data_IF_496864424527
#
_entry.id   IF_496864424527
#
_cell.length_a   1.000
_cell.length_b   1.000
_cell.length_c   1.000
_cell.angle_alpha   90.00
_cell.angle_beta   90.00
_cell.angle_gamma   90.00
#
_symmetry.space_group_name_H-M   'P 1'
#
loop_
_entity.id
_entity.type
_entity.pdbx_description
1 polymer ?
#
# COMPACT_ATOMS: atom_id res chain seq x y z
N UNK A 1 16.98 -15.38 -21.09
CA UNK A 1 16.87 -15.98 -19.79
C UNK A 1 18.25 -14.98 -19.20
N UNK A 2 18.63 -14.42 -18.20
CA UNK A 2 19.90 -14.09 -17.95
C UNK A 2 20.19 -14.59 -16.64
N UNK A 3 20.80 -15.94 -16.64
CA UNK A 3 20.77 -16.47 -15.26
C UNK A 3 22.06 -15.88 -14.46
N UNK A 4 22.30 -14.83 -14.49
CA UNK A 4 23.45 -14.18 -13.45
C UNK A 4 22.38 -13.19 -12.14
N UNK A 5 21.20 -12.77 -12.28
CA UNK A 5 20.37 -12.02 -11.33
C UNK A 5 19.82 -12.94 -10.25
N UNK A 6 19.62 -14.43 -10.54
CA UNK A 6 19.02 -15.40 -9.53
C UNK A 6 20.62 -15.66 -8.84
N UNK A 7 21.43 -15.83 -9.52
CA UNK A 7 22.73 -16.08 -8.57
C UNK A 7 22.90 -14.90 -7.59
N UNK A 8 23.01 -14.10 -7.85
CA UNK A 8 23.08 -12.66 -7.26
C UNK A 8 22.55 -12.48 -6.07
N UNK A 9 20.80 -12.70 -6.09
CA UNK A 9 19.97 -12.62 -5.03
C UNK A 9 20.22 -13.81 -4.42
N UNK A 10 20.85 -15.27 -4.29
CA UNK A 10 21.05 -16.19 -3.78
C UNK A 10 22.01 -16.18 -2.81
N UNK A 11 23.03 -15.41 -3.75
CA UNK A 11 24.34 -14.96 -3.00
C UNK A 11 23.78 -13.71 -1.35
N UNK A 12 23.22 -12.94 -1.56
CA UNK A 12 22.36 -11.92 -0.93
C UNK A 12 21.85 -12.83 0.38
N UNK A 13 20.91 -13.30 -0.23
CA UNK A 13 19.84 -14.53 1.26
C UNK A 13 21.30 -15.11 1.76
N UNK A 14 22.09 -15.73 1.18
CA UNK A 14 23.01 -16.35 1.87
C UNK A 14 24.00 -15.50 3.05
N UNK A 15 24.44 -14.53 2.09
CA UNK A 15 25.06 -13.41 3.49
C UNK A 15 23.74 -13.15 4.49
N UNK A 16 22.80 -12.73 4.27
CA UNK A 16 21.66 -12.65 5.39
C UNK A 16 22.00 -14.03 6.20
N UNK A 17 21.41 -15.16 6.27
CA UNK A 17 21.43 -16.39 6.69
C UNK A 17 22.21 -16.80 7.54
N UNK A 18 23.74 -16.82 7.07
CA UNK A 18 24.67 -17.01 7.52
C UNK A 18 25.55 -16.05 8.74
N UNK A 19 24.85 -15.21 8.80
CA UNK A 19 24.79 -14.40 10.40
C UNK A 19 23.70 -14.30 11.33
N UNK A 20 22.80 -15.82 11.42
CA UNK A 20 21.88 -15.83 12.26
C UNK A 20 22.93 -15.83 13.73
N UNK A 21 23.84 -16.30 13.55
CA UNK A 21 24.58 -16.67 15.31
C UNK A 21 25.69 -15.66 15.33
N UNK A 22 25.88 -14.48 15.85
CA UNK A 22 26.52 -13.58 16.02
C UNK A 22 25.79 -12.65 16.71
N UNK A 23 26.48 -11.45 17.44
CA UNK A 23 26.14 -10.19 18.56
C UNK A 23 25.79 -9.04 17.91
N UNK A 24 25.52 -9.23 16.46
CA UNK A 24 25.61 -8.03 15.73
C UNK A 24 24.18 -7.12 15.98
N UNK A 25 23.72 -6.46 16.05
CA UNK A 25 22.28 -5.84 15.93
C UNK A 25 22.09 -5.81 14.29
N UNK A 26 20.54 -6.03 14.06
CA UNK A 26 19.56 -5.85 12.91
C UNK A 26 20.55 -5.04 12.35
N UNK A 27 20.68 -3.51 12.88
CA UNK A 27 21.06 -2.35 11.96
C UNK A 27 22.48 -2.88 11.44
N UNK A 28 23.54 -3.41 12.38
CA UNK A 28 24.86 -3.70 12.01
C UNK A 28 24.86 -4.77 10.70
N UNK A 29 24.14 -5.01 10.59
CA UNK A 29 23.43 -6.36 9.43
C UNK A 29 23.46 -6.31 8.33
N UNK A 30 22.64 -5.18 8.46
CA UNK A 30 22.13 -4.53 7.82
C UNK A 30 23.04 -3.93 6.48
N UNK A 31 23.95 -3.11 7.24
CA UNK A 31 25.13 -2.00 6.91
C UNK A 31 26.34 -3.19 6.20
N UNK A 32 26.60 -4.36 6.77
CA UNK A 32 27.31 -5.26 6.68
C UNK A 32 26.90 -5.71 4.99
N UNK A 33 25.99 -6.09 4.71
CA UNK A 33 25.00 -6.50 3.37
C UNK A 33 25.51 -5.39 2.30
N UNK A 34 24.90 -4.26 2.88
CA UNK A 34 25.10 -2.56 1.88
C UNK A 34 26.83 -2.89 1.46
N UNK A 35 27.59 -2.93 2.38
CA UNK A 35 28.99 -2.79 2.38
C UNK A 35 29.81 -3.58 1.23
N UNK A 36 29.27 -4.68 1.23
CA UNK A 36 29.64 -6.54 0.25
C UNK A 36 28.64 -6.35 -0.97
N UNK A 37 27.30 -5.95 -0.73
CA UNK A 37 26.46 -5.63 -2.20
C UNK A 37 27.90 -4.46 -3.35
N UNK A 38 28.32 -3.51 -2.66
CA UNK A 38 29.13 -2.21 -3.50
C UNK A 38 30.42 -2.68 -3.85
N UNK A 39 31.14 -4.34 -3.47
CA UNK A 39 31.97 -4.25 -2.98
C UNK A 39 32.11 -5.52 -4.90
N UNK A 40 30.63 -6.48 -4.88
CA UNK A 40 30.47 -6.93 -5.74
C UNK A 40 30.21 -5.98 -6.99
N UNK A 41 30.34 -4.75 -7.03
CA UNK A 41 29.98 -3.98 -8.40
C UNK A 41 28.42 -4.23 -8.85
N UNK A 42 27.33 -4.12 -7.99
CA UNK A 42 26.12 -4.31 -7.76
C UNK A 42 26.15 -3.13 -7.96
N UNK A 43 25.16 -2.48 -9.45
CA UNK A 43 24.60 -1.66 -9.49
C UNK A 43 23.34 -0.81 -8.76
N UNK A 44 23.24 0.46 -8.87
CA UNK A 44 22.58 0.89 -7.64
C UNK A 44 21.08 0.95 -7.85
N UNK A 45 20.73 0.38 -8.58
CA UNK A 45 19.46 -0.26 -9.56
C UNK A 45 18.81 -1.45 -8.38
N UNK A 46 19.87 -2.36 -8.05
CA UNK A 46 19.92 -3.72 -7.53
C UNK A 46 20.32 -3.10 -6.31
N UNK A 47 20.81 -2.63 -5.54
CA UNK A 47 20.70 -1.63 -4.33
C UNK A 47 19.76 -1.76 -4.06
N UNK A 48 18.90 -0.68 -4.69
CA UNK A 48 17.17 -0.06 -4.21
C UNK A 48 16.45 -1.72 -3.66
N UNK A 49 16.53 -2.25 -4.81
CA UNK A 49 15.89 -3.24 -5.08
C UNK A 49 16.39 -4.46 -3.37
N UNK A 50 17.65 -4.90 -3.61
CA UNK A 50 17.75 -5.03 -1.56
C UNK A 50 17.36 -4.31 -1.03
N UNK A 51 17.44 -2.99 -0.59
CA UNK A 51 17.32 -2.34 0.06
C UNK A 51 16.31 -2.55 0.47
N UNK A 52 14.89 -2.52 -0.28
CA UNK A 52 13.51 -2.99 -0.18
C UNK A 52 12.84 -4.07 0.19
N UNK A 53 13.95 -5.19 -0.27
CA UNK A 53 13.61 -6.78 0.42
C UNK A 53 13.72 -6.61 1.92
N UNK A 54 14.82 -5.75 1.81
CA UNK A 54 15.40 -6.01 3.85
C UNK A 54 14.63 -5.18 4.39
N UNK A 55 14.16 -4.06 4.02
CA UNK A 55 12.85 -3.77 4.71
C UNK A 55 11.36 -4.42 4.80
N UNK A 56 11.16 -5.31 3.78
CA UNK A 56 10.13 -6.42 3.67
C UNK A 56 9.93 -7.50 4.72
N UNK A 57 11.30 -8.28 4.58
CA UNK A 57 11.60 -9.43 5.83
C UNK A 57 11.93 -9.02 6.93
N UNK A 58 12.25 -7.48 7.27
CA UNK A 58 11.85 -6.68 8.43
C UNK A 58 10.69 -6.67 8.89
N UNK A 59 9.69 -5.69 8.01
CA UNK A 59 8.32 -5.95 8.29
C UNK A 59 7.62 -7.16 8.70
N UNK A 60 8.13 -8.18 7.80
CA UNK A 60 7.49 -9.68 8.18
C UNK A 60 8.38 -10.47 9.42
N UNK A 61 9.34 -10.18 9.96
CA UNK A 61 9.73 -10.65 10.83
C UNK A 61 9.87 -10.10 12.16
N UNK A 62 8.83 -9.06 12.38
CA UNK A 62 8.44 -8.17 13.36
C UNK A 62 9.21 -6.94 13.90
N UNK A 63 10.65 -6.91 12.68
CA UNK A 63 11.80 -6.22 13.31
C UNK A 63 11.07 -4.50 12.92
N UNK A 64 10.26 -4.56 12.34
CA UNK A 64 9.77 -3.24 11.94
C UNK A 64 8.30 -3.24 11.81
N UNK A 65 7.71 -1.88 11.71
CA UNK A 65 6.09 -2.11 11.70
C UNK A 65 5.47 -2.72 10.26
N UNK A 66 4.30 -2.71 9.96
CA UNK A 66 3.85 -3.27 9.13
C UNK A 66 3.49 -1.60 8.78
N UNK A 67 3.04 -0.47 9.22
CA UNK A 67 3.38 1.30 8.32
C UNK A 67 4.85 1.37 7.89
N UNK A 68 5.72 0.38 7.92
CA UNK A 68 7.09 1.14 7.73
C UNK A 68 7.13 1.76 6.36
N UNK A 69 7.68 2.51 5.96
CA UNK A 69 7.99 3.01 4.35
C UNK A 69 9.20 2.93 3.98
N UNK A 70 9.18 2.89 2.59
CA UNK A 70 10.68 2.49 1.45
C UNK A 70 10.77 3.63 0.55
N UNK A 71 11.50 4.63 0.85
CA UNK A 71 11.34 6.16 -0.47
C UNK A 71 10.13 6.48 0.07
N UNK A 72 9.90 6.76 1.00
CA UNK A 72 8.54 7.43 1.46
C UNK A 72 7.37 6.73 0.99
N UNK A 73 7.22 5.55 0.04
CA UNK A 73 6.24 4.47 0.14
C UNK A 73 5.89 3.16 0.81
N UNK A 74 4.40 3.30 0.96
CA UNK A 74 3.96 2.30 2.09
C UNK A 74 4.93 0.94 1.12
N UNK A 75 5.50 -0.52 1.77
CA UNK A 75 5.61 -1.61 1.07
C UNK A 75 4.82 -2.65 1.67
N UNK A 76 4.01 -3.22 0.85
CA UNK A 76 3.31 -4.30 1.20
C UNK A 76 3.92 -5.74 0.03
N UNK A 77 2.88 -6.86 1.47
CA UNK A 77 3.69 -8.51 1.35
C UNK A 77 2.36 -9.24 0.62
N UNK A 78 2.31 -9.20 -0.69
CA UNK A 78 1.12 -9.85 -0.77
C UNK A 78 1.43 -11.58 -0.99
N UNK A 79 0.85 -12.06 -0.30
CA UNK A 79 0.99 -13.51 -0.50
C UNK A 79 -0.04 -14.28 -1.26
N UNK A 80 0.23 -14.63 -2.78
CA UNK A 80 -0.56 -15.28 -3.62
C UNK A 80 -0.56 -16.87 -3.62
N UNK A 81 -1.92 -17.14 -3.08
CA UNK A 81 -2.24 -18.52 -2.81
C UNK A 81 -1.89 -19.48 -4.27
N UNK A 82 -0.48 -19.59 -5.11
CA UNK A 82 -0.80 -20.72 -5.74
C UNK A 82 0.78 -21.15 -5.77
N UNK A 83 0.90 -22.42 -6.43
CA UNK A 83 2.19 -23.48 -5.82
C UNK A 83 3.52 -23.28 -6.16
N UNK A 84 3.72 -21.89 -6.94
CA UNK A 84 5.18 -21.21 -6.94
C UNK A 84 5.24 -20.44 -5.79
N UNK A 85 6.41 -20.56 -4.74
CA UNK A 85 6.08 -19.59 -3.47
C UNK A 85 7.11 -18.64 -3.83
N UNK A 86 6.32 -17.68 -4.86
CA UNK A 86 6.78 -16.23 -5.25
C UNK A 86 6.02 -15.21 -4.81
N UNK A 87 6.99 -14.51 -3.43
CA UNK A 87 6.31 -13.48 -3.12
C UNK A 87 6.14 -12.57 -3.81
N UNK A 88 5.53 -11.74 -4.21
CA UNK A 88 5.52 -11.02 -5.49
C UNK A 88 4.86 -9.46 -4.46
N UNK A 89 5.79 -8.90 -4.84
CA UNK A 89 5.86 -7.16 -3.81
C UNK A 89 5.74 -6.49 -5.05
N UNK A 90 3.84 -5.89 -4.70
CA UNK A 90 3.61 -4.80 -4.60
C UNK A 90 3.72 -3.17 -4.14
N UNK A 91 4.36 -2.37 -4.82
CA UNK A 91 4.73 -1.56 -4.37
C UNK A 91 3.57 0.12 -4.66
N UNK A 92 2.30 -1.32 -5.28
CA UNK A 92 0.63 -0.26 -5.69
C UNK A 92 -0.02 -0.53 -4.53
N UNK A 93 0.15 0.80 -3.22
CA UNK A 93 -0.58 1.10 -2.61
C UNK A 93 -2.09 0.79 -2.74
N UNK A 94 -2.40 0.21 -2.20
CA UNK A 94 -4.49 -0.09 -2.50
C UNK A 94 -4.87 0.53 -1.24
N UNK A 95 -5.63 1.16 -1.24
CA UNK A 95 -6.54 1.93 -0.33
C UNK A 95 -7.93 1.56 -0.58
N UNK A 96 -8.92 2.07 0.28
CA UNK A 96 -10.18 1.95 0.35
C UNK A 96 -10.91 3.63 -0.03
N UNK A 97 -11.87 3.58 -0.77
CA UNK A 97 -12.41 5.44 -1.16
C UNK A 97 -13.74 4.67 -0.58
N UNK A 98 -14.28 5.13 0.39
CA UNK A 98 -15.70 4.73 1.39
C UNK A 98 -17.06 6.00 0.73
N UNK A 99 -17.70 5.77 0.61
CA UNK A 99 -19.11 7.06 0.69
C UNK A 99 -20.13 6.24 1.76
N UNK A 100 -20.21 7.07 3.12
CA UNK A 100 -21.19 7.06 4.26
C UNK A 100 -22.29 8.29 4.13
N UNK A 101 -23.67 7.98 4.96
CA UNK A 101 -24.35 8.67 5.11
C UNK A 101 -24.64 8.52 6.83
N UNK A 102 -24.56 10.25 7.14
CA UNK A 102 -25.03 10.49 8.85
C UNK A 102 -25.89 11.43 8.89
N UNK A 103 -27.21 11.26 8.61
CA UNK A 103 -28.52 11.54 8.48
C UNK A 103 -28.76 11.98 7.44
N UNK A 104 -28.74 13.70 7.05
CA UNK A 104 -29.34 13.89 6.19
C UNK A 104 -27.79 14.63 5.09
N UNK A 105 -26.57 14.32 5.92
CA UNK A 105 -25.52 14.36 4.98
C UNK A 105 -24.43 13.54 4.44
N UNK A 106 -23.92 13.22 3.66
CA UNK A 106 -22.63 12.70 2.95
C UNK A 106 -21.34 12.70 3.02
N UNK A 107 -20.48 11.82 3.25
CA UNK A 107 -19.18 11.87 3.01
C UNK A 107 -18.19 11.02 2.07
N UNK A 108 -17.58 11.29 1.41
CA UNK A 108 -16.76 10.97 0.48
C UNK A 108 -15.05 10.87 1.48
N UNK A 109 -14.44 9.70 1.35
CA UNK A 109 -13.37 9.68 1.76
C UNK A 109 -12.32 8.22 1.08
N UNK A 110 -10.88 8.14 2.21
CA UNK A 110 -10.29 7.07 2.12
C UNK A 110 -9.85 7.19 3.11
N UNK A 111 -8.73 5.67 3.07
CA UNK A 111 -8.61 4.87 4.22
C UNK A 111 -8.08 3.47 3.72
N UNK A 112 -6.49 3.14 4.21
CA UNK A 112 -6.05 1.98 4.46
C UNK A 112 -6.78 0.77 4.74
N UNK A 113 -7.30 0.93 5.80
CA UNK A 113 -8.07 0.29 6.75
C UNK A 113 -9.67 0.79 6.74
N UNK A 114 -10.40 0.06 6.41
CA UNK A 114 -11.90 0.40 6.07
C UNK A 114 -12.63 0.03 7.62
N UNK A 115 -12.36 -1.46 8.10
CA UNK A 115 -12.98 -1.36 9.36
C UNK A 115 -12.76 -0.40 10.58
N UNK A 116 -11.21 -0.28 10.86
CA UNK A 116 -11.06 0.45 11.77
C UNK A 116 -11.74 2.08 11.38
N UNK A 117 -11.81 2.50 10.40
CA UNK A 117 -12.29 3.78 9.97
C UNK A 117 -13.92 3.86 9.87
N UNK A 118 -14.93 2.69 9.95
CA UNK A 118 -15.90 3.06 10.31
C UNK A 118 -16.69 2.67 11.70
N UNK A 119 -15.22 2.06 12.35
CA UNK A 119 -16.03 1.98 13.76
C UNK A 119 -15.55 3.11 14.63
N UNK A 120 -14.59 4.29 14.33
CA UNK A 120 -14.00 5.75 14.69
C UNK A 120 -14.92 6.65 13.70
N UNK A 121 -15.78 6.12 12.83
CA UNK A 121 -16.75 7.29 12.19
C UNK A 121 -18.07 6.75 12.50
N UNK A 122 -18.34 5.84 13.08
CA UNK A 122 -19.93 5.30 13.18
C UNK A 122 -20.59 5.59 12.16
N UNK A 123 -20.69 5.76 11.13
CA UNK A 123 -21.80 6.04 10.09
C UNK A 123 -23.03 5.49 10.48
N UNK A 124 -24.52 6.19 9.99
CA UNK A 124 -25.45 5.97 10.10
C UNK A 124 -25.37 4.61 9.02
N UNK A 125 -25.08 4.61 7.82
CA UNK A 125 -24.93 3.60 6.74
C UNK A 125 -23.89 3.83 6.11
N UNK A 126 -23.22 2.69 5.05
CA UNK A 126 -22.24 2.84 4.46
C UNK A 126 -22.66 2.19 3.36
N UNK A 127 -22.63 3.09 2.36
CA UNK A 127 -23.38 3.38 1.28
C UNK A 127 -22.66 2.34 0.12
N UNK A 128 -21.36 3.05 -0.17
CA UNK A 128 -20.30 1.96 -0.93
C UNK A 128 -18.68 1.79 -0.82
N UNK A 129 -18.33 1.15 -0.64
CA UNK A 129 -16.66 1.47 -0.57
C UNK A 129 -16.34 0.23 -1.72
N UNK A 130 -14.99 0.69 -2.58
CA UNK A 130 -14.08 0.14 -3.20
C UNK A 130 -12.76 0.29 -3.24
N UNK A 131 -12.34 -1.01 -3.05
CA UNK A 131 -10.78 -0.76 -3.15
C UNK A 131 -9.97 -0.83 -4.09
N UNK A 132 -9.02 0.44 -4.58
CA UNK A 132 -8.78 0.20 -5.70
C UNK A 132 -6.92 0.93 -5.47
N UNK A 133 -6.22 0.64 -6.38
CA UNK A 133 -4.64 1.26 -6.52
C UNK A 133 -4.67 2.94 -6.50
N UNK A 134 -5.62 3.55 -7.18
CA UNK A 134 -5.65 4.84 -7.48
C UNK A 134 -6.91 5.87 -6.52
N UNK A 135 -7.16 5.11 -5.47
CA UNK A 135 -7.63 5.62 -4.77
C UNK A 135 -7.77 6.75 -3.97
N UNK A 136 -6.34 7.55 -3.70
CA UNK A 136 -6.21 8.89 -3.75
C UNK A 136 -7.09 9.86 -4.75
N UNK A 137 -6.68 9.02 -5.83
CA UNK A 137 -7.12 10.50 -7.27
C UNK A 137 -8.76 9.87 -7.56
N UNK A 138 -9.03 9.02 -7.32
CA UNK A 138 -10.56 8.70 -7.13
C UNK A 138 -11.22 9.82 -6.36
N UNK A 139 -10.98 10.03 -4.74
CA UNK A 139 -11.21 10.91 -4.04
C UNK A 139 -11.12 11.95 -4.01
N UNK A 140 -10.31 12.50 -5.11
CA UNK A 140 -10.11 14.06 -5.37
C UNK A 140 -11.45 14.67 -6.77
N UNK A 141 -10.97 13.52 -7.06
CA UNK A 141 -11.82 13.95 -8.89
C UNK A 141 -13.34 13.58 -8.55
N UNK A 142 -13.85 12.71 -7.27
CA UNK A 142 -15.26 13.06 -6.47
C UNK A 142 -15.93 14.32 -5.58
N UNK A 143 -14.61 14.72 -4.90
CA UNK A 143 -14.51 15.91 -4.06
C UNK A 143 -14.59 17.04 -5.09
N UNK A 144 -13.96 16.82 -6.46
CA UNK A 144 -14.05 17.92 -7.41
C UNK A 144 -15.33 18.11 -7.88
N UNK A 145 -16.11 16.61 -8.48
CA UNK A 145 -16.74 16.70 -9.33
C UNK A 145 -18.69 17.06 -8.51
N UNK A 146 -18.53 16.95 -6.83
CA UNK A 146 -19.37 17.23 -5.76
C UNK A 146 -19.02 18.88 -5.36
N UNK A 147 -18.01 19.03 -5.86
CA UNK A 147 -17.58 20.93 -5.18
C UNK A 147 -19.03 21.69 -4.63
N UNK A 148 -19.61 21.98 -5.35
CA UNK A 148 -20.91 22.65 -5.38
C UNK A 148 -22.01 22.44 -4.60
N UNK A 149 -21.77 21.20 -4.08
CA UNK A 149 -22.61 20.38 -2.80
C UNK A 149 -21.86 20.42 -1.80
N UNK A 150 -20.41 20.56 -1.81
CA UNK A 150 -19.93 20.42 -0.60
C UNK A 150 -20.05 21.69 0.65
N UNK A 151 -20.49 20.94 2.09
CA UNK A 151 -20.46 21.34 3.05
C UNK A 151 -19.16 22.71 3.12
N UNK A 152 -19.41 23.91 3.67
CA UNK A 152 -18.01 24.40 3.56
C UNK A 152 -17.35 23.93 4.78
N UNK A 153 -15.64 24.03 5.09
CA UNK A 153 -15.33 23.38 6.12
C UNK A 153 -14.91 22.23 6.32
N UNK A 154 -16.20 21.26 6.12
CA UNK A 154 -16.13 19.66 6.09
C UNK A 154 -15.89 19.17 5.24
N UNK A 155 -15.86 17.74 5.07
CA UNK A 155 -15.82 16.63 4.01
C UNK A 155 -17.00 16.01 3.44
N UNK A 156 -18.38 16.96 4.43
CA UNK A 156 -19.85 16.08 3.95
C UNK A 156 -20.10 16.87 2.32
N UNK A 157 -21.11 16.12 2.28
CA UNK A 157 -22.11 16.93 0.85
C UNK A 157 -23.15 16.61 1.21
N UNK A 158 -23.86 17.79 0.89
CA UNK A 158 -25.59 17.96 0.62
C UNK A 158 -25.95 17.59 -0.62
N UNK A 159 -26.15 15.93 -0.65
CA UNK A 159 -26.56 15.58 -2.23
C UNK A 159 -28.16 15.12 -2.40
N UNK A 160 -28.80 15.10 -3.31
CA UNK A 160 -30.34 14.65 -3.47
C UNK A 160 -30.00 13.17 -3.96
N UNK A 161 -30.84 12.46 -4.00
CA UNK A 161 -31.14 10.44 -4.44
C UNK A 161 -30.58 10.68 -5.56
N UNK A 162 -30.50 11.43 -6.71
CA UNK A 162 -30.00 11.15 -8.00
C UNK A 162 -28.29 11.72 -8.07
N UNK A 163 -28.24 12.46 -7.03
CA UNK A 163 -27.00 12.47 -6.96
C UNK A 163 -25.81 11.80 -6.10
N UNK A 164 -26.98 10.91 -5.57
CA UNK A 164 -26.30 9.71 -4.43
C UNK A 164 -25.95 8.61 -5.26
N UNK A 165 -26.90 8.04 -6.30
CA UNK A 165 -26.82 7.00 -7.14
C UNK A 165 -25.66 7.49 -8.34
N UNK A 166 -25.93 8.75 -8.57
CA UNK A 166 -24.37 9.55 -9.64
C UNK A 166 -22.94 9.30 -8.75
N UNK A 167 -22.88 9.02 -7.43
CA UNK A 167 -21.70 8.87 -6.72
C UNK A 167 -21.82 7.37 -6.81
N UNK A 168 -22.39 6.32 -6.54
CA UNK A 168 -22.01 4.85 -6.65
C UNK A 168 -21.48 4.45 -8.23
N UNK A 169 -22.85 4.92 -9.28
CA UNK A 169 -21.67 5.03 -10.74
C UNK A 169 -20.19 5.33 -10.71
N UNK A 170 -19.83 6.66 -10.42
CA UNK A 170 -18.58 7.44 -10.79
C UNK A 170 -17.37 7.01 -9.79
N UNK A 171 -18.03 6.44 -8.35
CA UNK A 171 -16.66 5.68 -7.80
C UNK A 171 -16.24 4.37 -8.22
N UNK A 172 -16.95 3.97 -8.71
CA UNK A 172 -17.02 2.30 -9.30
C UNK A 172 -16.37 2.65 -10.69
N UNK A 173 -16.77 3.69 -11.97
CA UNK A 173 -15.97 3.74 -12.81
C UNK A 173 -14.57 4.70 -12.99
N UNK A 174 -14.23 5.45 -11.76
CA UNK A 174 -13.13 6.01 -11.61
C UNK A 174 -11.98 4.98 -11.04
N UNK A 175 -12.59 3.68 -9.97
CA UNK A 175 -11.33 2.86 -9.65
C UNK A 175 -10.52 1.84 -10.49
N UNK A 176 -9.12 1.73 -10.47
CA UNK A 176 -8.63 1.31 -11.20
C UNK A 176 -8.19 -0.21 -10.04
N UNK A 177 -9.57 -1.32 -9.85
CA UNK A 177 -9.24 -1.99 -9.45
C UNK A 177 -8.29 -3.40 -9.68
N UNK A 178 -7.38 -3.19 -10.58
CA UNK A 178 -6.45 -4.04 -11.41
C UNK A 178 -6.54 -5.60 -11.18
N UNK A 179 -7.13 -6.53 -12.09
CA UNK A 179 -7.61 -7.32 -11.82
C UNK A 179 -8.28 -8.22 -13.61
N UNK A 180 -8.54 -7.57 -14.49
CA UNK A 180 -9.64 -7.93 -15.64
C UNK A 180 -8.34 -8.14 -16.80
#
# INVERSE_FOLDING_TARGET
MNRNTDNKVGFILKCMAENVEGPYSAKSRILVAKQRAQKEGITGSIIKEIEKSIVIVAIHEGILPETARYEGKHVVVIQSQNEANSITYSTEAYGFVYFVKNSDIYKIGITENLLRRMKELNPDEILNSVRCSNYQEVERKMHAHFKEKRIPQTEYFRLDPAEVEQAHSLMTDLADFKGR
#
